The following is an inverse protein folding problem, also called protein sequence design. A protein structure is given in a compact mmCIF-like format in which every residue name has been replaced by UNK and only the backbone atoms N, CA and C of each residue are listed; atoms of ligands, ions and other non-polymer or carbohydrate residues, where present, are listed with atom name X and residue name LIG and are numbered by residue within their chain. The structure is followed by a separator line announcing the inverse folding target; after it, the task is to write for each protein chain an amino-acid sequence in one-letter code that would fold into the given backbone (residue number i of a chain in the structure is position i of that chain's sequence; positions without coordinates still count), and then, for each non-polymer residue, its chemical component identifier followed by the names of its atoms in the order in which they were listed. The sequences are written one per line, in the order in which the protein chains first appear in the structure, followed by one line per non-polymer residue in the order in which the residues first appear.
data_IF_717882610948
#
_entry.id   IF_717882610948
#
_cell.length_a   1.000
_cell.length_b   1.000
_cell.length_c   1.000
_cell.angle_alpha   90.00
_cell.angle_beta   90.00
_cell.angle_gamma   90.00
#
_symmetry.space_group_name_H-M   'P 1'
#
loop_
_entity.id
_entity.type
_entity.pdbx_description
1 polymer ?
#
# COMPACT_ATOMS: atom_id res chain seq x y z
N UNK A 1 -24.99 19.29 -55.52
CA UNK A 1 -25.68 19.50 -54.40
C UNK A 1 -24.46 18.78 -53.07
N UNK A 2 -23.66 19.51 -52.78
CA UNK A 2 -22.73 18.90 -52.11
C UNK A 2 -23.01 19.26 -50.42
N UNK A 3 -22.49 17.82 -49.72
CA UNK A 3 -22.67 17.65 -48.23
C UNK A 3 -21.62 18.14 -47.67
N UNK A 4 -22.15 19.50 -47.00
CA UNK A 4 -21.04 19.68 -46.15
C UNK A 4 -21.06 18.86 -45.03
N UNK A 5 -19.43 18.71 -44.86
CA UNK A 5 -18.69 18.05 -43.62
C UNK A 5 -18.39 18.94 -42.33
N UNK A 6 -19.24 18.36 -41.39
CA UNK A 6 -18.99 19.16 -40.13
C UNK A 6 -19.40 17.86 -39.16
N UNK A 7 -17.98 16.83 -38.83
CA UNK A 7 -17.92 16.47 -37.79
C UNK A 7 -17.19 17.86 -36.89
N UNK A 8 -17.29 18.05 -35.53
CA UNK A 8 -16.69 18.97 -34.86
C UNK A 8 -15.30 18.33 -34.52
N UNK A 9 -14.14 18.75 -34.59
CA UNK A 9 -13.07 18.44 -34.11
C UNK A 9 -12.60 18.83 -32.61
N UNK A 10 -13.50 17.77 -32.01
CA UNK A 10 -12.82 17.83 -30.33
C UNK A 10 -11.81 18.12 -30.31
N UNK A 11 -11.49 19.28 -29.58
CA UNK A 11 -10.24 19.74 -29.06
C UNK A 11 -9.80 18.82 -28.25
N UNK A 12 -8.35 17.87 -28.12
CA UNK A 12 -7.91 17.63 -27.72
C UNK A 12 -7.89 18.47 -26.54
N UNK A 13 -8.19 17.81 -25.59
CA UNK A 13 -8.14 17.93 -23.78
C UNK A 13 -7.00 17.58 -23.32
N UNK A 14 -5.46 18.17 -23.47
CA UNK A 14 -4.74 18.50 -23.54
C UNK A 14 -4.49 18.19 -22.05
N UNK A 15 -4.72 16.95 -21.54
CA UNK A 15 -4.78 17.40 -19.75
C UNK A 15 -3.41 17.42 -19.12
N UNK A 16 -3.28 18.22 -18.40
CA UNK A 16 -2.25 18.67 -17.51
C UNK A 16 -1.02 17.34 -17.39
N UNK A 17 -0.49 17.55 -18.20
CA UNK A 17 0.56 16.59 -18.23
C UNK A 17 1.60 16.61 -16.62
N UNK A 18 1.07 15.78 -15.77
CA UNK A 18 1.39 15.69 -14.31
C UNK A 18 2.27 14.72 -14.33
N UNK A 19 3.44 15.34 -14.15
CA UNK A 19 4.66 14.32 -14.07
C UNK A 19 5.12 14.02 -12.50
N UNK A 20 5.29 12.36 -12.31
CA UNK A 20 5.00 12.06 -10.95
C UNK A 20 6.85 12.85 -10.32
N UNK A 21 6.84 13.25 -9.38
CA UNK A 21 8.42 13.53 -8.95
C UNK A 21 9.31 12.42 -8.50
N UNK A 22 10.46 12.69 -8.79
CA UNK A 22 11.56 11.19 -8.34
C UNK A 22 10.87 10.94 -7.08
N UNK A 23 11.45 12.13 -6.52
CA UNK A 23 10.54 11.28 -4.84
C UNK A 23 9.84 10.84 -4.37
N UNK A 24 8.39 10.77 -5.09
CA UNK A 24 7.09 9.81 -4.98
C UNK A 24 6.91 8.64 -5.86
N UNK A 25 8.13 8.58 -7.20
CA UNK A 25 8.12 7.06 -7.54
C UNK A 25 8.84 6.32 -7.05
N UNK A 26 10.40 7.19 -5.87
CA UNK A 26 11.10 6.11 -4.99
C UNK A 26 10.48 6.02 -3.91
N UNK A 27 9.72 6.76 -3.46
CA UNK A 27 8.78 6.15 -2.24
C UNK A 27 7.62 5.08 -2.50
N UNK A 28 6.80 4.91 -3.39
CA UNK A 28 5.96 4.28 -3.91
C UNK A 28 6.42 2.97 -4.29
N UNK A 29 8.09 2.94 -4.99
CA UNK A 29 9.07 1.95 -4.79
C UNK A 29 9.12 0.52 -3.92
N UNK A 30 9.47 1.81 -2.76
CA UNK A 30 9.96 1.08 -1.48
C UNK A 30 8.71 1.07 -0.64
N UNK A 31 7.72 1.48 -1.00
CA UNK A 31 6.70 0.71 0.55
C UNK A 31 6.13 -0.16 -0.24
N UNK A 32 6.30 -0.57 -2.11
CA UNK A 32 5.64 -1.77 -2.88
C UNK A 32 6.38 -2.69 -1.75
N UNK A 33 8.01 -2.91 -2.11
CA UNK A 33 8.84 -3.65 -1.89
C UNK A 33 8.82 -4.10 -0.13
N UNK A 34 9.18 -2.79 0.34
CA UNK A 34 8.99 -3.39 2.03
C UNK A 34 7.89 -4.14 2.14
N UNK A 35 6.31 -3.72 1.83
CA UNK A 35 5.08 -4.46 1.54
C UNK A 35 5.44 -6.19 1.12
N UNK A 36 6.39 -6.15 -0.01
CA UNK A 36 6.35 -7.87 -0.55
C UNK A 36 7.65 -8.79 0.31
N UNK A 37 8.58 -7.54 0.34
CA UNK A 37 9.49 -8.65 1.56
C UNK A 37 8.88 -8.79 2.72
N UNK A 38 8.53 -7.83 3.14
CA UNK A 38 7.69 -8.38 5.08
C UNK A 38 6.53 -9.43 5.08
N UNK A 39 5.47 -8.96 3.70
CA UNK A 39 4.44 -10.11 3.41
C UNK A 39 4.81 -11.51 3.05
N UNK A 40 6.72 -11.66 2.23
CA UNK A 40 6.67 -12.94 1.99
C UNK A 40 7.30 -13.45 3.39
N UNK A 41 8.41 -12.67 4.04
CA UNK A 41 8.97 -13.03 5.46
C UNK A 41 7.86 -13.17 6.29
N UNK A 42 6.45 -13.25 6.48
CA UNK A 42 5.53 -13.42 7.39
C UNK A 42 4.99 -14.71 6.41
N UNK A 43 4.73 -15.00 5.87
CA UNK A 43 4.47 -16.21 5.12
C UNK A 43 5.45 -17.68 5.33
N UNK A 44 6.48 -17.07 4.68
CA UNK A 44 7.54 -18.27 4.86
C UNK A 44 8.24 -18.52 6.54
N UNK A 45 8.08 -17.41 6.87
CA UNK A 45 8.84 -17.79 8.62
C UNK A 45 8.06 -17.28 9.82
N UNK A 46 6.62 -17.83 10.36
CA UNK A 46 5.86 -16.86 11.35
C UNK A 46 6.57 -17.20 12.01
N UNK A 47 7.38 -18.26 12.45
CA UNK A 47 7.85 -18.46 14.23
C UNK A 47 8.87 -17.77 14.30
N UNK A 48 9.92 -17.11 13.03
CA UNK A 48 10.67 -16.64 13.52
C UNK A 48 10.71 -14.84 13.73
N UNK A 49 9.25 -14.50 13.20
CA UNK A 49 8.71 -12.93 13.44
C UNK A 49 7.73 -13.07 14.78
N UNK A 50 7.00 -14.27 14.97
CA UNK A 50 6.37 -14.72 16.53
C UNK A 50 7.59 -14.28 17.30
N UNK A 51 8.76 -15.00 17.58
CA UNK A 51 9.71 -14.73 18.10
C UNK A 51 10.34 -13.01 18.38
N UNK A 52 10.12 -12.85 17.28
CA UNK A 52 10.63 -11.65 17.82
C UNK A 52 9.74 -10.65 18.00
N UNK A 53 8.43 -10.47 17.67
CA UNK A 53 7.12 -10.09 18.33
C UNK A 53 6.80 -10.48 20.33
N UNK A 54 7.71 -11.30 20.23
CA UNK A 54 7.32 -12.07 21.60
C UNK A 54 6.00 -12.52 21.91
N UNK A 55 5.53 -13.38 20.75
CA UNK A 55 4.09 -13.82 20.55
C UNK A 55 4.26 -15.22 20.64
N UNK A 56 3.72 -15.81 21.45
CA UNK A 56 3.51 -17.61 21.49
C UNK A 56 3.25 -17.93 20.62
N UNK A 57 3.82 -18.61 19.64
CA UNK A 57 3.21 -19.08 18.42
C UNK A 57 2.44 -20.61 18.58
N UNK A 58 1.35 -20.31 18.53
CA UNK A 58 0.27 -21.56 18.73
C UNK A 58 0.08 -21.83 16.89
N UNK A 59 -0.57 -23.08 16.59
CA UNK A 59 -0.77 -22.98 15.26
C UNK A 59 -1.96 -22.21 14.72
N UNK A 60 -3.19 -22.04 15.46
CA UNK A 60 -3.99 -20.78 15.52
C UNK A 60 -3.09 -19.86 14.72
N UNK A 61 -2.70 -19.05 15.94
CA UNK A 61 -1.76 -17.73 15.83
C UNK A 61 -0.71 -17.83 14.42
N UNK A 62 -0.29 -18.84 14.04
CA UNK A 62 0.78 -19.24 12.89
C UNK A 62 -0.38 -19.06 11.26
N UNK A 63 -1.42 -19.19 11.50
CA UNK A 63 -2.08 -19.09 10.49
C UNK A 63 -2.58 -17.64 10.03
N UNK A 64 -3.13 -16.89 11.66
CA UNK A 64 -3.15 -15.42 11.23
C UNK A 64 -2.09 -14.58 10.76
N UNK A 65 -0.81 -14.64 11.30
CA UNK A 65 0.28 -14.19 10.54
C UNK A 65 0.84 -14.60 9.12
N UNK A 66 0.25 -15.48 8.81
CA UNK A 66 0.75 -16.04 7.01
C UNK A 66 -1.02 -15.25 6.34
N UNK A 67 -1.96 -15.16 6.82
CA UNK A 67 -2.95 -14.20 6.45
C UNK A 67 -2.67 -12.48 6.16
N UNK A 68 -1.38 -12.47 7.35
CA UNK A 68 -1.66 -10.69 7.70
C UNK A 68 -0.27 -10.73 6.57
N UNK A 69 0.57 -11.69 6.18
CA UNK A 69 1.70 -11.74 5.48
C UNK A 69 1.19 -11.27 3.51
N UNK A 70 0.10 -12.80 3.70
CA UNK A 70 -0.84 -12.64 2.30
C UNK A 70 -1.27 -11.09 1.95
N UNK A 71 -2.43 -10.71 3.02
CA UNK A 71 -2.50 -9.20 2.60
C UNK A 71 -0.99 -8.49 2.46
N UNK A 72 -0.10 -8.25 2.60
CA UNK A 72 0.72 -7.39 2.50
C UNK A 72 1.38 -7.86 1.37
N UNK A 73 1.51 -8.75 1.01
CA UNK A 73 2.28 -9.71 -0.65
C UNK A 73 1.04 -9.04 -1.50
N UNK A 74 -0.16 -9.08 -1.45
CA UNK A 74 -0.98 -8.30 -2.66
C UNK A 74 -1.53 -7.04 -2.35
N UNK A 75 -0.93 -6.09 -1.59
CA UNK A 75 -1.01 -4.45 -1.23
C UNK A 75 0.28 -4.60 -2.34
N UNK A 76 1.50 -4.98 -1.72
CA UNK A 76 2.81 -4.30 -2.18
C UNK A 76 2.58 -5.15 -3.38
N UNK A 77 2.55 -6.07 -4.20
CA UNK A 77 2.01 -6.25 -5.78
C UNK A 77 1.41 -5.94 -6.54
N UNK A 78 0.16 -4.94 -6.33
CA UNK A 78 -0.36 -4.17 -6.53
C UNK A 78 0.01 -2.98 -6.45
N UNK A 79 0.62 -2.20 -5.47
CA UNK A 79 1.06 -1.25 -5.49
C UNK A 79 2.64 -1.58 -6.64
N UNK A 80 2.96 -2.04 -6.70
CA UNK A 80 4.34 -2.48 -7.56
C UNK A 80 3.69 -2.36 -9.37
N UNK A 81 2.74 -2.74 -9.75
CA UNK A 81 1.99 -2.85 -10.76
C UNK A 81 1.29 -1.16 -10.99
N UNK A 82 1.13 -0.49 -10.40
CA UNK A 82 0.50 0.82 -10.77
C UNK A 82 1.79 1.64 -10.10
N UNK A 83 3.17 1.65 -9.97
CA UNK A 83 4.12 2.46 -9.69
C UNK A 83 4.75 3.20 -10.62
N UNK A 84 4.94 4.80 -10.37
CA UNK A 84 5.53 5.82 -11.51
C UNK A 84 6.81 5.26 -12.04
N UNK A 85 6.49 5.33 -13.34
CA UNK A 85 7.99 5.31 -14.14
C UNK A 85 8.44 6.60 -14.08
N UNK A 86 9.78 6.68 -13.89
CA UNK A 86 10.58 7.97 -13.72
C UNK A 86 10.68 8.41 -15.64
N UNK A 87 10.21 9.27 -16.05
CA UNK A 87 10.53 10.42 -17.25
C UNK A 87 9.12 9.62 -18.13
N UNK A 88 8.00 8.99 -17.63
CA UNK A 88 6.88 8.72 -18.35
C UNK A 88 5.69 9.20 -17.99
N UNK A 89 5.40 10.07 -18.96
CA UNK A 89 4.12 10.75 -19.24
C UNK A 89 2.66 9.48 -18.29
N UNK A 90 2.02 9.81 -17.36
CA UNK A 90 0.63 9.22 -17.25
C UNK A 90 -0.60 9.96 -17.64
N UNK A 91 -1.39 8.78 -17.99
CA UNK A 91 -2.91 8.98 -17.97
C UNK A 91 -3.30 8.88 -16.72
N UNK A 92 -4.58 10.28 -16.91
CA UNK A 92 -5.33 9.93 -15.78
C UNK A 92 -5.92 9.03 -14.98
N UNK A 93 -6.25 8.30 -16.03
CA UNK A 93 -6.54 6.65 -15.57
C UNK A 93 -5.25 5.91 -14.64
N UNK A 94 -4.32 5.90 -14.68
CA UNK A 94 -3.47 5.40 -13.93
C UNK A 94 -2.82 6.08 -13.06
N UNK A 95 -3.33 7.13 -13.13
CA UNK A 95 -2.55 8.04 -11.79
C UNK A 95 -4.34 8.07 -10.53
N UNK A 96 -5.48 7.88 -11.40
CA UNK A 96 -6.91 7.22 -10.18
C UNK A 96 -6.40 5.71 -9.60
N UNK A 97 -6.33 5.06 -10.26
CA UNK A 97 -5.49 3.50 -10.17
C UNK A 97 -4.59 3.92 -9.18
N UNK A 98 -3.56 4.47 -9.04
CA UNK A 98 -2.63 4.79 -8.27
C UNK A 98 -3.05 4.90 -7.11
N UNK A 99 -3.70 6.22 -6.87
CA UNK A 99 -4.35 6.95 -5.92
C UNK A 99 -5.36 5.84 -5.09
N UNK A 100 -6.30 4.99 -5.71
CA UNK A 100 -7.17 3.83 -5.33
C UNK A 100 -6.45 2.90 -4.35
N UNK A 101 -5.12 2.60 -5.13
CA UNK A 101 -4.17 1.57 -4.49
C UNK A 101 -3.49 2.08 -3.17
N UNK A 102 -3.06 3.15 -3.10
CA UNK A 102 -2.38 3.44 -2.02
C UNK A 102 -3.75 4.44 -1.37
N UNK A 103 -4.79 4.63 -1.31
CA UNK A 103 -5.82 4.37 -0.57
C UNK A 103 -6.40 3.25 0.06
N UNK A 104 -6.12 2.18 -0.25
CA UNK A 104 -6.54 0.40 -0.25
C UNK A 104 -5.31 0.43 0.91
N UNK A 105 -4.12 0.95 0.60
CA UNK A 105 -2.76 0.48 1.56
C UNK A 105 -3.10 1.34 2.73
N UNK A 106 -3.46 2.32 3.25
CA UNK A 106 -3.56 3.03 4.16
C UNK A 106 -4.95 2.53 4.76
N UNK A 107 -6.09 2.92 4.67
CA UNK A 107 -7.39 2.29 5.05
C UNK A 107 -7.09 0.35 5.57
N UNK A 108 -5.96 -0.38 4.82
CA UNK A 108 -5.47 -1.77 5.43
C UNK A 108 -4.79 -1.14 6.98
N UNK A 109 -3.60 -0.75 6.98
CA UNK A 109 -2.53 -0.09 7.44
C UNK A 109 -3.84 0.22 9.04
N UNK A 110 -4.49 1.56 8.41
CA UNK A 110 -5.12 2.34 9.71
C UNK A 110 -6.08 1.20 10.38
N UNK A 111 -6.38 0.33 9.51
CA UNK A 111 -7.58 -1.09 10.19
C UNK A 111 -6.31 -1.45 11.30
N UNK A 112 -4.58 -1.81 10.78
CA UNK A 112 -3.91 -2.95 11.52
C UNK A 112 -3.90 -2.09 12.49
N UNK A 113 -3.47 -0.22 12.99
CA UNK A 113 -3.90 0.17 13.98
C UNK A 113 -4.87 0.60 15.11
N UNK A 114 -6.29 0.25 14.28
CA UNK A 114 -7.44 0.25 15.01
C UNK A 114 -7.21 -1.19 16.15
N UNK A 115 -7.08 -1.98 15.09
CA UNK A 115 -7.37 -3.50 15.75
C UNK A 115 -6.29 -4.07 17.03
N UNK A 116 -5.08 -3.12 16.70
CA UNK A 116 -3.70 -3.40 17.54
C UNK A 116 -3.71 -2.37 18.83
N UNK A 117 -4.59 -1.44 18.64
CA UNK A 117 -4.90 -0.28 19.79
C UNK A 117 -6.05 -1.29 20.61
N UNK A 118 -7.42 -1.89 19.80
CA UNK A 118 -8.57 -2.57 20.53
C UNK A 118 -7.43 -4.35 21.70
N UNK A 119 -6.30 -4.18 20.75
CA UNK A 119 -5.98 -5.98 21.83
C UNK A 119 -4.77 -5.18 22.60
N UNK A 120 -4.43 -4.58 22.73
CA UNK A 120 -3.87 -3.75 23.79
C UNK A 120 -5.00 -3.20 24.47
N UNK A 121 -5.60 -2.70 24.50
CA UNK A 121 -6.70 -2.00 25.74
C UNK A 121 -7.25 -2.94 26.21
N UNK A 122 -7.69 -4.39 25.70
CA UNK A 122 -8.58 -5.42 26.33
C UNK A 122 -6.92 -6.50 27.05
N UNK A 123 -5.61 -5.99 26.71
CA UNK A 123 -4.72 -7.07 27.26
C UNK A 123 -4.23 -8.50 26.47
N UNK A 124 -4.92 -7.91 24.89
CA UNK A 124 -4.42 -9.38 24.45
C UNK A 124 -3.87 -9.63 23.38
N UNK A 125 -2.94 -8.35 23.81
CA UNK A 125 -1.81 -8.56 23.13
C UNK A 125 -0.44 -7.57 24.01
N UNK A 126 0.70 -7.80 24.06
CA UNK A 126 1.72 -7.52 24.34
C UNK A 126 2.13 -6.46 24.20
N UNK A 127 3.40 -5.22 24.29
CA UNK A 127 3.27 -3.75 24.22
C UNK A 127 4.32 -4.12 23.16
N UNK A 128 5.53 -4.90 23.13
CA UNK A 128 6.30 -5.02 22.17
C UNK A 128 6.05 -5.57 20.51
N UNK A 129 4.80 -6.60 20.90
CA UNK A 129 3.54 -7.14 19.29
C UNK A 129 3.05 -5.99 19.27
N UNK A 130 2.56 -5.03 19.71
CA UNK A 130 1.50 -3.55 19.53
C UNK A 130 2.76 -2.60 18.68
N UNK A 131 3.85 -2.47 19.42
CA UNK A 131 4.89 -1.27 19.08
C UNK A 131 5.27 -2.06 17.35
N UNK A 132 5.55 -2.82 17.58
CA UNK A 132 6.35 -3.60 15.95
C UNK A 132 4.87 -3.63 14.89
N UNK A 133 3.83 -4.55 15.19
CA UNK A 133 2.65 -4.82 14.43
C UNK A 133 2.35 -3.12 14.08
N UNK A 134 1.08 -2.81 15.16
CA UNK A 134 0.51 -1.64 15.07
C UNK A 134 1.66 -0.09 14.72
N UNK A 135 2.61 -0.28 15.39
CA UNK A 135 3.25 0.68 14.97
C UNK A 135 3.85 1.00 13.63
N UNK A 136 4.14 -0.13 13.24
CA UNK A 136 4.70 -0.20 11.93
C UNK A 136 3.51 -0.31 11.15
N UNK A 137 3.02 -0.37 11.06
CA UNK A 137 0.84 -0.11 10.76
C UNK A 137 1.33 1.40 10.47
N UNK A 138 1.58 1.97 11.37
CA UNK A 138 0.69 3.41 11.32
C UNK A 138 2.13 4.40 10.95
N UNK A 139 3.42 3.57 10.87
CA UNK A 139 4.63 4.42 10.15
C UNK A 139 4.09 3.87 8.33
N UNK A 140 3.42 2.66 7.71
CA UNK A 140 3.29 2.52 6.56
C UNK A 140 2.60 3.44 6.40
N UNK A 141 0.88 3.76 7.10
CA UNK A 141 -0.01 4.42 6.85
C UNK A 141 0.50 5.91 6.30
N UNK A 142 1.33 6.21 7.51
CA UNK A 142 2.05 7.70 7.24
C UNK A 142 2.16 8.22 5.72
N UNK A 143 3.25 7.22 5.81
CA UNK A 143 4.03 6.81 4.16
C UNK A 143 2.88 6.81 2.93
N UNK A 144 1.62 6.03 3.58
CA UNK A 144 0.71 5.82 1.85
C UNK A 144 -0.21 7.28 2.04
N UNK A 145 -0.02 7.99 3.25
CA UNK A 145 -0.90 9.14 2.90
C UNK A 145 -0.15 10.26 3.04
N UNK A 146 1.31 10.38 2.89
CA UNK A 146 2.45 11.68 2.60
C UNK A 146 2.22 11.13 0.95
N UNK A 147 2.54 9.97 0.29
CA UNK A 147 2.64 9.55 -1.10
C UNK A 147 1.41 10.09 -1.59
N UNK A 148 0.21 10.00 -1.07
CA UNK A 148 -1.19 10.11 -1.98
C UNK A 148 -1.06 12.13 -2.34
N UNK A 149 -0.11 13.01 -1.15
CA UNK A 149 -0.39 14.12 -1.64
C UNK A 149 0.35 14.53 -2.38
N UNK A 150 1.51 13.75 -2.97
CA UNK A 150 2.66 13.67 -3.87
C UNK A 150 2.07 13.51 -5.72
N UNK A 151 1.11 12.66 -5.84
CA UNK A 151 0.38 12.26 -6.43
C UNK A 151 -1.16 12.90 -7.02
#
# INVERSE_FOLDING_TARGET
MEPTPKSPLLRPNASPTHQSTPLAANLVTALSNARVAFGLTLMLAPGAVGKVLAVPMSPPTSAFIRLFGGKDLVLGELTWFTRPKVGVERTEVERRELKRVLWANVAADGLDVVISGILVMTGGMGGRAALLGGGGAAVYAAFGLWTLSCV
#
